data_IF_154193709745
#
_entry.id   IF_154193709745
#
_cell.length_a   1.000
_cell.length_b   1.000
_cell.length_c   1.000
_cell.angle_alpha   90.00
_cell.angle_beta   90.00
_cell.angle_gamma   90.00
#
_symmetry.space_group_name_H-M   'P 1'
#
loop_
_entity.id
_entity.type
_entity.pdbx_description
1 polymer ?
#
# COMPACT_ATOMS: atom_id res chain seq x y z
N UNK A 1 -39.39 -0.41 13.85
CA UNK A 1 -38.65 -1.07 12.01
C UNK A 1 -38.38 0.00 11.17
N UNK A 2 -37.20 0.28 10.49
CA UNK A 2 -37.51 1.01 9.36
C UNK A 2 -37.64 0.02 8.33
N UNK A 3 -38.66 -0.03 7.67
CA UNK A 3 -39.11 -0.90 6.58
C UNK A 3 -39.01 0.23 5.34
N UNK A 4 -38.22 -0.23 4.26
CA UNK A 4 -38.02 0.06 2.83
C UNK A 4 -39.24 0.00 2.43
N UNK A 5 -39.88 0.39 1.38
CA UNK A 5 -41.04 0.56 0.82
C UNK A 5 -40.52 -0.13 -0.62
N UNK A 6 -40.56 -1.62 -0.81
CA UNK A 6 -41.50 -1.36 -2.16
C UNK A 6 -41.91 -0.54 -2.83
N UNK A 7 -41.76 0.31 -3.86
CA UNK A 7 -42.37 1.25 -4.98
C UNK A 7 -41.76 1.02 -6.39
N UNK A 8 -42.17 0.14 -7.13
CA UNK A 8 -42.95 0.01 -7.73
C UNK A 8 -43.19 0.86 -9.28
N UNK A 9 -42.66 2.29 -9.53
CA UNK A 9 -42.51 2.63 -11.17
C UNK A 9 -41.61 3.61 -11.14
N UNK A 10 -41.02 3.36 -11.98
CA UNK A 10 -39.73 4.01 -12.80
C UNK A 10 -39.98 3.90 -14.10
N UNK A 11 -40.16 5.13 -14.56
CA UNK A 11 -40.07 5.92 -15.47
C UNK A 11 -38.92 6.08 -16.52
N UNK A 12 -38.47 5.40 -17.65
CA UNK A 12 -37.21 5.96 -18.61
C UNK A 12 -37.74 7.18 -19.05
N UNK A 13 -36.88 7.80 -19.77
CA UNK A 13 -35.10 7.89 -19.62
C UNK A 13 -34.65 9.28 -19.70
N UNK A 14 -33.63 9.29 -18.51
CA UNK A 14 -33.28 10.13 -18.38
C UNK A 14 -31.74 9.59 -17.76
N UNK A 15 -30.71 10.59 -18.41
CA UNK A 15 -29.02 9.66 -18.67
C UNK A 15 -28.38 10.11 -17.43
N UNK A 16 -29.40 9.42 -16.13
CA UNK A 16 -28.55 9.59 -14.69
C UNK A 16 -28.60 8.09 -13.86
N UNK A 17 -27.69 7.32 -13.56
CA UNK A 17 -27.92 6.08 -13.33
C UNK A 17 -29.03 6.33 -11.77
N UNK A 18 -30.13 5.79 -11.98
CA UNK A 18 -31.28 5.01 -10.78
C UNK A 18 -30.34 5.33 -9.53
N UNK A 19 -30.96 6.16 -8.81
CA UNK A 19 -31.15 6.43 -7.43
C UNK A 19 -31.79 5.74 -7.05
N UNK A 20 -31.23 4.09 -6.79
CA UNK A 20 -31.78 3.04 -6.09
C UNK A 20 -30.76 3.06 -4.74
N UNK A 21 -31.06 2.74 -3.79
CA UNK A 21 -30.05 2.18 -2.37
C UNK A 21 -28.85 1.54 -3.02
N UNK A 22 -27.97 1.53 -4.11
CA UNK A 22 -27.42 0.62 -4.79
C UNK A 22 -26.12 1.21 -3.94
N UNK A 23 -25.40 0.27 -2.57
CA UNK A 23 -24.42 1.34 -2.19
C UNK A 23 -24.25 0.48 -0.98
N UNK A 24 -22.67 0.54 -0.87
CA UNK A 24 -21.74 -0.45 0.17
C UNK A 24 -21.97 -0.17 1.80
N UNK A 25 -22.34 -1.10 2.56
CA UNK A 25 -21.83 -0.57 3.80
C UNK A 25 -20.58 -0.49 4.62
N UNK A 26 -20.18 0.51 5.18
CA UNK A 26 -19.62 0.56 5.86
C UNK A 26 -18.56 -0.86 6.54
N UNK A 27 -17.29 -0.84 5.96
CA UNK A 27 -16.52 -2.14 6.50
C UNK A 27 -15.21 -1.49 7.94
N UNK A 28 -15.92 -2.60 8.61
CA UNK A 28 -14.66 -2.51 9.64
C UNK A 28 -13.52 -2.51 9.72
N UNK A 29 -12.43 -1.65 9.91
CA UNK A 29 -10.96 -1.93 9.92
C UNK A 29 -10.91 -3.50 10.38
N UNK A 30 -9.71 -3.88 9.73
CA UNK A 30 -8.99 -5.27 10.16
C UNK A 30 -8.30 -5.31 11.38
N UNK A 31 -7.57 -6.01 12.11
CA UNK A 31 -7.59 -6.31 13.73
C UNK A 31 -5.33 -5.87 12.90
N UNK A 32 -4.89 -4.58 13.66
CA UNK A 32 -4.11 -4.18 13.85
C UNK A 32 -3.65 -3.01 12.54
N UNK A 33 -5.26 -2.95 12.08
CA UNK A 33 -4.64 -2.05 11.09
C UNK A 33 -5.59 -0.65 11.06
N UNK A 34 -5.99 0.36 10.23
CA UNK A 34 -7.37 0.79 10.02
C UNK A 34 -7.73 0.67 8.32
N UNK A 35 -8.65 1.80 7.99
CA UNK A 35 -9.53 1.89 6.59
C UNK A 35 -9.06 3.29 6.90
N UNK A 36 -8.86 3.62 5.27
CA UNK A 36 -9.12 5.11 4.74
C UNK A 36 -10.11 5.63 3.91
N UNK A 37 -11.08 6.28 4.38
CA UNK A 37 -11.82 6.92 3.69
C UNK A 37 -11.84 8.01 2.83
N UNK A 38 -11.46 8.06 2.12
CA UNK A 38 -11.09 9.57 1.24
C UNK A 38 -12.26 10.34 0.95
N UNK A 39 -12.40 12.01 2.14
CA UNK A 39 -13.33 12.59 1.39
C UNK A 39 -14.91 12.26 2.21
N UNK A 40 -15.45 11.60 2.68
CA UNK A 40 -16.42 10.99 3.61
C UNK A 40 -16.41 12.27 4.85
N UNK A 41 -17.64 12.90 5.04
CA UNK A 41 -18.15 13.26 6.25
C UNK A 41 -18.59 12.01 7.28
N UNK A 42 -18.39 12.67 8.83
CA UNK A 42 -18.43 11.28 9.58
C UNK A 42 -19.47 10.84 10.37
N UNK A 43 -21.14 11.02 9.62
CA UNK A 43 -22.01 10.48 9.81
C UNK A 43 -22.70 9.17 8.51
N UNK A 44 -21.63 8.96 7.75
CA UNK A 44 -22.26 8.41 6.27
C UNK A 44 -22.25 6.58 6.81
N UNK A 45 -23.29 5.98 6.51
CA UNK A 45 -23.50 4.55 6.55
C UNK A 45 -23.44 3.71 5.59
N UNK A 46 -23.41 4.31 4.42
CA UNK A 46 -23.50 3.75 2.80
C UNK A 46 -22.72 4.25 1.84
N UNK A 47 -21.94 3.44 1.34
CA UNK A 47 -20.93 4.35 0.04
C UNK A 47 -21.62 4.31 -0.92
N UNK A 48 -21.20 5.19 -1.90
CA UNK A 48 -21.79 5.48 -3.26
C UNK A 48 -20.81 4.13 -3.68
N UNK A 49 -21.40 3.37 -5.26
CA UNK A 49 -21.23 3.04 -6.02
C UNK A 49 -19.64 3.37 -6.63
N UNK A 50 -18.81 2.36 -6.70
CA UNK A 50 -17.34 3.04 -7.23
C UNK A 50 -16.50 3.41 -6.60
N UNK A 51 -17.06 3.49 -5.37
CA UNK A 51 -16.22 4.20 -4.17
C UNK A 51 -14.77 3.60 -3.39
N UNK A 52 -14.04 3.67 -3.85
CA UNK A 52 -12.87 2.79 -3.06
C UNK A 52 -12.18 3.09 -1.25
N UNK A 53 -12.45 1.97 -0.84
CA UNK A 53 -11.67 2.07 0.20
C UNK A 53 -10.03 1.29 0.19
N UNK A 54 -9.24 2.01 1.31
CA UNK A 54 -7.34 1.42 1.43
C UNK A 54 -7.37 1.11 2.84
N UNK A 55 -7.11 -0.28 2.85
CA UNK A 55 -6.55 -0.84 4.17
C UNK A 55 -4.91 -0.49 4.16
N UNK A 56 -4.78 -0.59 5.35
CA UNK A 56 -3.34 0.15 6.09
C UNK A 56 -3.09 -0.46 7.57
N UNK A 57 -2.25 -0.97 7.46
CA UNK A 57 -1.78 -1.65 8.83
C UNK A 57 -0.96 -1.05 9.91
N UNK A 58 -0.69 -0.82 10.75
CA UNK A 58 0.05 -0.25 11.78
C UNK A 58 1.37 -0.62 11.31
N UNK A 59 2.50 0.16 11.73
CA UNK A 59 3.95 -0.05 11.71
C UNK A 59 4.29 -1.43 12.16
N UNK A 60 5.37 -1.60 11.10
CA UNK A 60 6.06 -2.87 10.99
C UNK A 60 5.20 -4.24 10.46
N UNK A 61 3.84 -3.75 9.85
CA UNK A 61 3.03 -4.80 9.52
C UNK A 61 2.95 -4.82 8.64
N UNK A 62 2.50 -5.61 7.28
CA UNK A 62 1.93 -6.02 6.04
C UNK A 62 0.52 -6.76 6.02
N UNK A 63 -0.38 -5.84 4.93
CA UNK A 63 -1.63 -6.48 4.29
C UNK A 63 -1.49 -7.75 3.49
N UNK A 64 -1.68 -8.75 3.81
CA UNK A 64 -1.87 -9.88 3.08
C UNK A 64 -3.51 -9.75 2.46
N UNK A 65 -3.47 -9.89 1.67
CA UNK A 65 -4.98 -9.60 0.68
C UNK A 65 -5.16 -8.44 0.12
N UNK A 66 -5.96 -8.55 -0.43
CA UNK A 66 -6.60 -7.05 -1.03
C UNK A 66 -6.11 -5.87 -0.49
N UNK A 67 -5.62 -5.13 -0.83
CA UNK A 67 -5.30 -3.93 -0.31
C UNK A 67 -6.43 -2.61 -0.16
N UNK A 68 -6.88 -2.79 -1.45
CA UNK A 68 -8.02 -1.99 -2.00
C UNK A 68 -9.36 -2.26 -2.27
N UNK A 69 -10.55 -1.98 -1.91
CA UNK A 69 -11.42 -2.44 -2.37
C UNK A 69 -12.57 -1.53 -3.00
N UNK A 70 -13.46 -1.86 -4.02
CA UNK A 70 -14.16 -1.01 -4.66
C UNK A 70 -15.68 -1.40 -4.31
N UNK A 71 -16.60 -0.26 -3.95
CA UNK A 71 -17.95 -0.89 -3.82
C UNK A 71 -18.93 -0.88 -5.40
N UNK A 72 -19.28 -2.30 -5.41
CA UNK A 72 -19.44 -2.11 -6.93
C UNK A 72 -21.44 -2.34 -6.70
N UNK A 73 -22.08 -2.53 -8.09
CA UNK A 73 -23.46 -1.74 -8.02
C UNK A 73 -24.43 -2.79 -7.37
N UNK A 74 -24.17 -4.04 -7.18
CA UNK A 74 -24.84 -4.87 -6.53
C UNK A 74 -24.75 -5.28 -4.42
N UNK A 75 -23.80 -3.64 -4.58
CA UNK A 75 -24.14 -3.49 -3.18
C UNK A 75 -22.76 -4.38 -2.24
N UNK A 76 -22.48 -5.05 -3.17
CA UNK A 76 -21.01 -6.01 -1.95
C UNK A 76 -19.75 -4.88 -2.74
N UNK A 77 -18.31 -5.08 -2.08
CA UNK A 77 -17.23 -4.85 -2.37
C UNK A 77 -16.37 -6.11 -3.07
N UNK A 78 -15.66 -5.25 -3.96
CA UNK A 78 -14.88 -6.21 -4.69
C UNK A 78 -13.78 -7.30 -3.68
N UNK A 79 -13.45 -8.49 -4.33
CA UNK A 79 -12.72 -9.26 -3.95
C UNK A 79 -13.18 -9.83 -2.31
N UNK A 80 -14.36 -10.11 -1.95
CA UNK A 80 -15.10 -10.30 -0.80
C UNK A 80 -15.23 -11.44 -0.19
N UNK A 81 -14.64 -12.80 -1.17
CA UNK A 81 -13.87 -13.98 -0.55
C UNK A 81 -12.65 -14.00 -0.11
N UNK A 82 -11.51 -12.96 -0.38
CA UNK A 82 -10.28 -13.20 0.47
C UNK A 82 -10.23 -11.90 1.56
N UNK A 83 -9.96 -12.52 2.11
CA UNK A 83 -9.64 -12.05 3.76
C UNK A 83 -8.03 -11.27 3.86
N UNK A 84 -8.15 -9.69 4.26
CA UNK A 84 -7.40 -8.65 4.58
C UNK A 84 -7.36 -8.49 5.38
N UNK A 85 -5.73 -9.01 6.04
CA UNK A 85 -5.25 -9.22 7.21
C UNK A 85 -3.88 -8.28 7.30
N UNK A 86 -3.31 -7.54 8.81
CA UNK A 86 -2.53 -7.40 9.10
C UNK A 86 -1.28 -8.17 9.50
N UNK A 87 -0.36 -8.49 8.86
CA UNK A 87 0.69 -9.69 9.48
C UNK A 87 2.11 -9.03 9.95
N UNK A 88 2.62 -9.22 10.97
CA UNK A 88 4.13 -9.31 11.07
C UNK A 88 4.82 -9.16 9.77
N UNK A 89 5.83 -8.77 9.42
CA UNK A 89 6.86 -8.17 9.13
C UNK A 89 7.76 -9.25 9.07
N UNK A 90 7.96 -10.60 9.10
CA UNK A 90 8.94 -11.61 8.86
C UNK A 90 10.14 -11.39 7.96
N UNK A 91 10.81 -10.73 8.10
CA UNK A 91 12.04 -10.76 7.14
C UNK A 91 12.44 -11.79 7.03
N UNK A 92 12.71 -12.36 5.93
CA UNK A 92 12.90 -13.51 5.80
C UNK A 92 14.29 -13.37 5.89
N UNK A 93 14.88 -14.14 7.10
CA UNK A 93 16.55 -13.66 7.48
C UNK A 93 17.96 -13.33 6.52
N UNK A 94 17.33 -13.54 5.29
CA UNK A 94 18.40 -13.18 4.02
C UNK A 94 18.55 -11.69 4.00
N UNK A 95 17.81 -11.08 4.56
CA UNK A 95 17.60 -9.63 4.03
C UNK A 95 17.18 -8.70 5.36
N UNK A 96 18.16 -8.74 6.46
CA UNK A 96 18.29 -8.16 7.66
C UNK A 96 19.20 -7.23 6.93
N UNK A 97 18.61 -5.72 6.88
CA UNK A 97 19.33 -4.71 6.92
C UNK A 97 20.48 -4.50 7.24
N UNK A 98 21.84 -3.92 6.41
CA UNK A 98 23.22 -4.07 7.38
C UNK A 98 23.35 -2.68 8.10
N UNK A 99 22.34 -2.01 8.73
CA UNK A 99 22.44 -1.05 9.41
C UNK A 99 22.69 -1.21 10.61
N UNK A 100 22.30 -2.08 10.94
CA UNK A 100 22.48 -3.03 12.73
C UNK A 100 23.90 -3.60 13.14
N UNK A 101 24.72 -2.71 12.12
CA UNK A 101 26.26 -3.49 12.59
C UNK A 101 26.84 -1.68 13.39
N UNK A 102 26.96 -1.54 14.34
CA UNK A 102 27.27 -0.06 14.86
C UNK A 102 29.19 -0.45 14.53
N UNK A 103 29.51 -0.47 13.46
CA UNK A 103 30.32 -0.29 13.14
C UNK A 103 31.79 0.85 14.29
N UNK A 104 32.77 0.31 14.84
CA UNK A 104 33.93 1.34 15.28
C UNK A 104 34.50 1.08 13.86
N UNK A 105 34.71 2.47 13.90
CA UNK A 105 35.28 2.83 12.59
C UNK A 105 36.93 2.45 13.47
N UNK A 106 37.69 1.60 12.92
CA UNK A 106 39.01 1.35 12.85
C UNK A 106 39.19 1.03 11.56
N UNK A 107 40.47 1.72 10.52
CA UNK A 107 40.72 1.76 9.14
C UNK A 107 40.70 0.03 8.96
N UNK A 108 40.27 -0.25 7.46
CA UNK A 108 41.21 -0.59 6.29
C UNK A 108 40.24 -0.28 5.00
N UNK A 109 41.70 0.02 4.56
CA UNK A 109 40.79 0.61 2.81
C UNK A 109 41.19 -1.01 2.29
N UNK A 110 40.59 -1.73 1.70
CA UNK A 110 40.65 -2.96 1.32
C UNK A 110 40.37 -3.18 -0.08
N UNK A 111 42.31 -3.00 -0.81
CA UNK A 111 42.47 -3.22 -2.31
C UNK A 111 42.05 -4.32 -2.45
N UNK A 112 40.92 -4.87 -3.73
CA UNK A 112 40.95 -5.93 -3.90
C UNK A 112 41.71 -6.13 -5.86
N UNK A 113 42.74 -6.33 -5.79
CA UNK A 113 43.29 -6.78 -7.10
C UNK A 113 43.35 -7.60 -7.68
N UNK A 114 42.83 -8.09 -9.05
CA UNK A 114 42.16 -8.69 -9.59
C UNK A 114 42.17 -8.44 -11.69
N UNK A 115 42.73 -8.56 -12.53
CA UNK A 115 42.69 -8.44 -13.86
C UNK A 115 43.92 -7.38 -14.27
N UNK A 116 44.73 -7.96 -14.85
CA UNK A 116 45.60 -7.54 -16.11
C UNK A 116 45.06 -6.61 -16.86
N UNK A 117 45.08 -5.57 -17.46
CA UNK A 117 45.59 -4.48 -17.95
C UNK A 117 46.06 -3.16 -17.61
N UNK A 118 47.17 -3.32 -18.16
CA UNK A 118 48.40 -1.98 -17.97
C UNK A 118 47.49 -0.72 -19.04
N UNK A 119 46.75 0.16 -18.45
CA UNK A 119 46.57 1.27 -18.95
C UNK A 119 47.67 2.20 -18.50
N UNK A 120 48.46 2.96 -19.40
CA UNK A 120 49.49 3.56 -19.62
C UNK A 120 48.95 4.93 -19.38
N UNK A 121 49.34 5.23 -18.17
CA UNK A 121 49.35 6.49 -17.65
C UNK A 121 50.17 7.43 -17.61
N UNK A 122 50.60 8.19 -18.85
CA UNK A 122 52.02 8.78 -18.62
C UNK A 122 51.98 9.61 -17.41
N UNK A 123 53.37 9.42 -16.95
CA UNK A 123 53.77 9.91 -15.86
C UNK A 123 53.88 11.72 -16.25
N UNK A 124 52.87 12.31 -16.15
CA UNK A 124 53.46 14.24 -16.15
C UNK A 124 54.25 14.69 -14.79
N UNK A 125 55.45 14.11 -14.68
CA UNK A 125 56.36 14.98 -14.30
C UNK A 125 55.55 15.90 -13.49
N UNK A 126 55.93 16.65 -12.56
CA UNK A 126 56.69 18.07 -12.06
C UNK A 126 56.98 17.95 -10.60
N UNK A 127 57.89 18.24 -9.74
CA UNK A 127 58.25 18.85 -8.66
C UNK A 127 58.07 18.42 -7.28
N UNK A 128 59.38 17.90 -6.83
CA UNK A 128 59.15 18.01 -4.86
C UNK A 128 59.40 19.44 -4.17
N UNK A 129 58.52 19.83 -3.48
CA UNK A 129 59.25 21.02 -2.73
C UNK A 129 60.16 20.66 -1.71
N UNK A 130 61.13 21.77 -1.47
CA UNK A 130 61.85 21.49 -0.51
C UNK A 130 61.35 22.53 1.12
#
# INVERSE_FOLDING_TARGET
GYRCPLLSSCPLPVLHPVSSCAGCAIIRPPRDGGIRYRGLTQDVRILPVDYEIEYICRENRQIAGPKVRKCLPNGTWTDMTQLSVCREFSIPSRFKSPSDVHQPVTGAISCCSLGSQTVQLSLLRTTRPS
#
